data_IF_818407796440
#
_entry.id   IF_818407796440
#
_cell.length_a   1.000
_cell.length_b   1.000
_cell.length_c   1.000
_cell.angle_alpha   90.00
_cell.angle_beta   90.00
_cell.angle_gamma   90.00
#
_symmetry.space_group_name_H-M   'P 1'
#
loop_
_entity.id
_entity.type
_entity.pdbx_description
1 polymer ?
#
# COMPACT_ATOMS: atom_id res chain seq x y z
N UNK A 1 -18.03 -27.80 2.92
CA UNK A 1 -17.90 -26.95 3.88
C UNK A 1 -16.69 -27.19 4.13
N UNK A 2 -16.00 -26.16 5.00
CA UNK A 2 -14.49 -25.65 5.18
C UNK A 2 -14.28 -26.63 6.68
N UNK A 3 -13.94 -26.65 7.31
CA UNK A 3 -13.12 -27.26 8.69
C UNK A 3 -13.57 -25.83 9.88
N UNK A 4 -13.14 -24.89 9.08
CA UNK A 4 -13.36 -23.45 9.54
C UNK A 4 -14.99 -23.45 10.34
N UNK A 5 -16.24 -23.72 8.88
CA UNK A 5 -17.15 -23.22 8.84
C UNK A 5 -17.74 -24.39 9.46
N UNK A 6 -17.21 -25.94 9.84
CA UNK A 6 -17.95 -26.71 11.01
C UNK A 6 -17.10 -26.80 12.47
N UNK A 7 -16.50 -26.11 12.52
CA UNK A 7 -15.83 -25.12 13.92
C UNK A 7 -16.89 -24.06 14.47
N UNK A 8 -17.38 -23.08 13.54
CA UNK A 8 -18.16 -22.14 13.77
C UNK A 8 -19.22 -22.25 13.62
N UNK A 9 -20.17 -23.39 13.49
CA UNK A 9 -21.40 -24.05 13.37
C UNK A 9 -21.85 -24.61 14.81
N UNK A 10 -20.38 -24.94 15.82
CA UNK A 10 -21.26 -25.35 17.07
C UNK A 10 -21.65 -24.28 18.22
N UNK A 11 -22.47 -24.97 19.07
CA UNK A 11 -23.15 -24.38 19.57
C UNK A 11 -22.50 -23.50 20.67
N UNK A 12 -21.26 -23.75 20.93
CA UNK A 12 -20.07 -23.67 21.92
C UNK A 12 -18.56 -23.67 21.01
N UNK A 13 -18.77 -22.76 20.20
CA UNK A 13 -17.16 -22.83 19.27
C UNK A 13 -16.17 -22.55 19.95
N UNK A 14 -15.09 -23.50 19.71
CA UNK A 14 -13.73 -23.02 20.33
C UNK A 14 -12.64 -21.63 19.86
N UNK A 15 -13.38 -21.48 18.75
CA UNK A 15 -12.65 -19.89 18.56
C UNK A 15 -13.74 -18.73 19.16
N UNK A 16 -14.79 -18.66 19.69
CA UNK A 16 -15.40 -17.51 19.85
C UNK A 16 -14.30 -16.66 21.29
N UNK A 17 -14.28 -14.88 20.54
CA UNK A 17 -13.48 -14.51 21.63
C UNK A 17 -12.06 -14.08 20.87
N UNK A 18 -11.37 -15.46 20.46
CA UNK A 18 -9.88 -15.57 20.03
C UNK A 18 -10.16 -14.73 18.18
N UNK A 19 -8.75 -13.73 18.98
CA UNK A 19 -8.40 -13.47 17.03
C UNK A 19 -7.43 -14.65 16.49
N UNK A 20 -7.17 -14.90 15.37
CA UNK A 20 -6.75 -15.78 14.20
C UNK A 20 -6.38 -14.87 12.95
N UNK A 21 -4.93 -15.25 12.93
CA UNK A 21 -4.48 -14.56 11.23
C UNK A 21 -4.52 -15.60 10.31
N UNK A 22 -4.99 -15.34 9.53
CA UNK A 22 -5.15 -15.62 8.31
C UNK A 22 -4.02 -14.97 6.80
N UNK A 23 -2.70 -15.70 6.82
CA UNK A 23 -1.36 -15.40 6.19
C UNK A 23 -1.27 -16.79 5.67
N UNK A 24 -0.17 -15.80 4.61
CA UNK A 24 0.50 -17.19 4.36
C UNK A 24 2.20 -17.68 5.40
N UNK A 25 2.32 -18.21 4.82
CA UNK A 25 3.02 -19.56 6.28
C UNK A 25 4.51 -18.83 6.10
N UNK A 26 5.39 -18.05 4.99
CA UNK A 26 6.59 -17.79 4.68
C UNK A 26 6.30 -16.57 5.02
N UNK A 27 7.75 -15.99 6.12
CA UNK A 27 7.29 -14.69 6.42
C UNK A 27 8.85 -14.05 4.94
N UNK A 28 7.78 -12.94 4.67
CA UNK A 28 8.05 -12.24 3.57
C UNK A 28 8.13 -10.58 3.60
N UNK A 29 9.28 -9.99 3.46
CA UNK A 29 9.38 -8.31 3.37
C UNK A 29 8.80 -7.84 2.62
N UNK A 30 7.74 -6.71 3.30
CA UNK A 30 6.95 -6.55 2.62
C UNK A 30 7.50 -5.36 1.45
N UNK A 31 8.62 -5.12 1.75
CA UNK A 31 9.37 -3.86 0.58
C UNK A 31 9.65 -5.15 -0.79
N UNK A 32 9.93 -6.35 -0.08
CA UNK A 32 10.65 -7.50 -0.93
C UNK A 32 9.23 -8.32 -2.32
N UNK A 33 8.10 -8.11 -0.77
CA UNK A 33 6.99 -8.77 -1.81
C UNK A 33 6.55 -7.69 -2.87
N UNK A 34 6.67 -6.34 -2.87
CA UNK A 34 6.22 -5.84 -3.91
C UNK A 34 7.74 -5.16 -5.24
N UNK A 35 8.33 -4.97 -4.85
CA UNK A 35 9.50 -4.92 -5.88
C UNK A 35 9.26 -5.82 -7.50
N UNK A 36 8.84 -6.89 -7.45
CA UNK A 36 8.60 -6.78 -8.40
C UNK A 36 7.55 -6.62 -9.23
N UNK A 37 6.88 -5.87 -8.74
CA UNK A 37 5.18 -5.19 -9.24
C UNK A 37 6.17 -3.60 -9.70
N UNK A 38 6.76 -3.08 -8.76
CA UNK A 38 7.18 -1.65 -9.11
C UNK A 38 8.17 -2.06 -10.16
N UNK A 39 9.11 -2.96 -10.57
CA UNK A 39 10.29 -3.48 -11.60
C UNK A 39 9.62 -3.02 -13.10
N UNK A 40 7.98 -3.96 -12.74
CA UNK A 40 7.38 -4.27 -13.84
C UNK A 40 6.89 -3.24 -14.53
N UNK A 41 6.53 -2.03 -13.57
CA UNK A 41 5.59 -0.97 -13.91
C UNK A 41 6.78 0.51 -14.48
N UNK A 42 7.67 -0.59 -15.01
CA UNK A 42 8.68 0.41 -15.62
C UNK A 42 9.34 1.61 -14.28
N UNK A 43 9.24 1.90 -13.51
CA UNK A 43 9.43 2.54 -12.49
C UNK A 43 11.04 1.97 -11.32
N UNK A 44 11.93 3.16 -11.33
CA UNK A 44 13.34 2.65 -11.21
C UNK A 44 13.44 2.61 -9.35
N UNK A 45 13.97 1.30 -9.29
CA UNK A 45 13.59 0.54 -7.67
C UNK A 45 14.23 1.78 -7.26
N UNK A 46 13.12 2.52 -6.00
CA UNK A 46 12.95 3.72 -5.05
C UNK A 46 14.87 3.29 -4.59
N UNK A 47 15.88 4.39 -5.26
CA UNK A 47 16.92 3.92 -4.56
C UNK A 47 17.43 4.93 -3.30
N UNK A 48 16.20 5.93 -3.04
CA UNK A 48 16.26 7.03 -1.45
C UNK A 48 15.97 6.41 -0.53
N UNK A 49 16.87 6.49 0.46
CA UNK A 49 16.26 5.83 1.92
C UNK A 49 16.23 7.06 2.54
N UNK A 50 14.50 7.13 2.71
CA UNK A 50 14.24 8.25 3.65
C UNK A 50 14.03 7.97 5.33
N UNK A 51 14.29 8.93 6.37
CA UNK A 51 14.05 8.29 7.28
C UNK A 51 12.23 8.83 7.82
N UNK A 52 12.36 7.69 8.56
CA UNK A 52 10.80 7.27 9.14
C UNK A 52 9.84 8.85 9.64
N UNK A 53 10.96 8.95 10.50
CA UNK A 53 10.40 10.42 10.96
C UNK A 53 9.98 11.63 10.37
N UNK A 54 10.77 11.57 9.34
CA UNK A 54 10.21 12.82 8.03
C UNK A 54 9.44 12.19 7.68
N UNK A 55 8.86 10.94 7.01
CA UNK A 55 7.62 10.60 6.25
C UNK A 55 6.35 10.75 6.97
N UNK A 56 6.65 10.37 8.31
CA UNK A 56 5.50 10.34 9.43
C UNK A 56 5.03 11.47 9.58
N UNK A 57 5.74 12.47 9.52
CA UNK A 57 5.92 14.33 9.51
C UNK A 57 5.24 14.63 8.38
N UNK A 58 5.55 14.67 7.43
CA UNK A 58 4.84 14.48 5.97
C UNK A 58 3.37 14.08 6.24
N UNK A 59 3.17 12.73 6.11
CA UNK A 59 1.78 12.08 6.33
C UNK A 59 0.80 13.32 7.38
N UNK A 60 1.76 13.31 8.30
CA UNK A 60 0.93 14.55 9.26
C UNK A 60 0.21 15.69 8.79
N UNK A 61 1.04 16.35 8.17
CA UNK A 61 0.84 17.49 7.15
C UNK A 61 -0.18 17.13 6.36
N UNK A 62 -0.03 16.02 5.26
CA UNK A 62 -1.28 15.89 4.72
C UNK A 62 -2.61 15.80 5.30
N UNK A 63 -2.73 15.05 6.45
CA UNK A 63 -3.89 14.95 7.14
C UNK A 63 -4.56 16.08 7.67
N UNK A 64 -3.83 17.10 8.34
CA UNK A 64 -4.30 17.87 8.47
C UNK A 64 -4.70 18.69 7.24
N UNK A 65 -3.88 19.31 6.55
CA UNK A 65 -4.56 19.71 4.81
C UNK A 65 -5.64 18.93 4.55
N UNK A 66 -6.02 17.76 4.56
CA UNK A 66 -7.14 16.72 4.12
C UNK A 66 -8.21 17.27 4.96
N UNK A 67 -8.03 17.26 6.12
CA UNK A 67 -8.90 17.90 7.40
C UNK A 67 -9.42 19.51 6.88
N UNK A 68 -8.71 20.57 6.64
CA UNK A 68 -9.03 21.92 6.15
C UNK A 68 -9.85 21.78 4.33
N UNK A 69 -9.85 21.07 3.92
CA UNK A 69 -9.88 21.59 2.57
C UNK A 69 -10.76 20.28 2.10
N UNK A 70 -11.21 19.34 2.90
CA UNK A 70 -12.37 18.35 3.08
C UNK A 70 -11.88 17.18 1.97
N UNK A 71 -10.75 16.81 1.46
CA UNK A 71 -9.92 16.32 0.57
C UNK A 71 -9.12 15.02 1.18
N UNK A 72 -10.03 13.98 0.51
CA UNK A 72 -8.83 12.26 0.53
C UNK A 72 -7.07 12.93 0.93
N UNK A 73 -6.86 12.84 1.92
CA UNK A 73 -5.16 12.58 2.09
C UNK A 73 -4.18 11.99 1.29
N UNK A 74 -3.61 12.09 0.61
CA UNK A 74 -2.55 11.57 -0.58
C UNK A 74 -2.03 10.43 0.12
N UNK A 75 -1.61 10.72 1.26
CA UNK A 75 -0.69 9.65 2.39
C UNK A 75 -0.92 9.88 3.22
N UNK A 76 -1.55 9.12 4.67
CA UNK A 76 -2.05 8.90 6.11
C UNK A 76 -0.84 8.17 6.49
N UNK A 77 -0.63 8.63 8.20
CA UNK A 77 0.03 8.11 8.72
C UNK A 77 -0.06 6.38 9.32
N UNK A 78 -1.33 6.27 9.12
CA UNK A 78 -1.63 4.02 9.68
C UNK A 78 -0.84 4.17 8.10
N UNK A 79 -0.93 4.28 6.61
CA UNK A 79 -0.50 4.18 5.60
C UNK A 79 1.30 3.86 5.52
N UNK A 80 1.72 4.44 6.10
CA UNK A 80 2.91 5.23 6.47
C UNK A 80 3.61 3.76 8.07
N UNK A 81 2.78 3.57 8.55
CA UNK A 81 3.17 2.78 9.40
C UNK A 81 2.87 1.16 9.14
N UNK A 82 2.13 1.18 8.29
CA UNK A 82 1.68 -0.44 7.26
C UNK A 82 2.93 -0.77 6.91
N UNK A 83 3.75 0.12 6.27
CA UNK A 83 4.57 -0.20 5.29
C UNK A 83 5.83 0.33 5.73
N UNK A 84 5.96 1.34 6.71
CA UNK A 84 7.54 1.46 7.25
C UNK A 84 7.82 0.48 8.46
N UNK A 85 6.98 -0.36 9.12
CA UNK A 85 7.39 -1.43 10.44
C UNK A 85 7.22 -2.60 9.59
N UNK A 86 7.87 -3.24 10.20
CA UNK A 86 7.84 -5.06 9.88
C UNK A 86 6.77 -5.25 10.52
N UNK A 87 5.83 -5.70 9.93
CA UNK A 87 4.30 -6.82 10.44
C UNK A 87 4.60 -8.16 10.98
N UNK A 88 4.54 -8.95 11.27
CA UNK A 88 5.09 -10.21 11.77
C UNK A 88 3.82 -10.67 12.25
N UNK A 89 2.87 -11.70 11.76
CA UNK A 89 1.85 -12.31 12.32
C UNK A 89 2.07 -14.02 12.37
N UNK A 90 1.18 -14.40 13.75
CA UNK A 90 1.43 -15.68 13.55
C UNK A 90 -0.17 -16.34 13.43
N UNK A 91 0.20 -17.35 12.75
CA UNK A 91 -0.78 -18.28 11.87
C UNK A 91 -1.11 -19.89 13.21
N UNK A 92 0.05 -19.89 14.00
CA UNK A 92 -0.58 -21.30 14.36
C UNK A 92 -1.87 -21.21 15.53
N UNK A 93 -2.20 -20.66 15.64
CA UNK A 93 -4.03 -20.65 16.20
C UNK A 93 -4.90 -21.03 14.60
N UNK A 94 -4.73 -20.14 13.73
CA UNK A 94 -5.49 -21.45 12.81
C UNK A 94 -5.03 -22.35 11.82
N UNK A 95 -3.85 -22.74 12.43
CA UNK A 95 -3.81 -23.91 12.13
C UNK A 95 -4.13 -24.95 12.97
N UNK A 96 -4.22 -25.00 14.79
CA UNK A 96 -4.28 -25.62 15.89
C UNK A 96 -6.19 -25.93 15.52
N UNK A 97 -6.79 -24.83 15.29
CA UNK A 97 -8.07 -24.50 15.70
C UNK A 97 -9.12 -25.19 14.50
N UNK A 98 -8.25 -24.50 12.94
CA UNK A 98 -9.41 -24.70 11.37
C UNK A 98 -8.43 -25.91 10.65
N UNK A 99 -7.35 -26.38 10.84
CA UNK A 99 -6.32 -27.32 10.54
C UNK A 99 -6.12 -26.39 9.42
N UNK A 100 -6.08 -25.09 9.04
CA UNK A 100 -5.63 -23.90 8.31
C UNK A 100 -4.57 -24.48 7.44
N UNK A 101 -3.89 -24.66 6.49
CA UNK A 101 -2.84 -24.96 5.59
C UNK A 101 -2.81 -24.02 4.64
N UNK A 102 -1.86 -22.88 4.34
CA UNK A 102 -1.81 -22.00 3.01
C UNK A 102 -0.93 -23.07 2.28
N UNK A 103 -2.08 -23.21 1.21
CA UNK A 103 -1.99 -23.93 -0.43
C UNK A 103 -1.20 -23.24 -0.99
N UNK A 104 -1.03 -22.11 -1.53
CA UNK A 104 -0.46 -21.33 -2.63
C UNK A 104 0.05 -19.82 -1.92
N UNK A 105 1.38 -19.68 -1.95
CA UNK A 105 2.12 -18.36 -1.96
C UNK A 105 1.71 -18.05 -2.95
N UNK A 106 0.85 -17.08 -3.07
CA UNK A 106 0.45 -16.10 -4.49
C UNK A 106 1.65 -15.27 -4.70
N UNK A 107 2.49 -15.60 -5.35
CA UNK A 107 3.72 -15.10 -6.03
C UNK A 107 3.46 -13.73 -6.88
N UNK A 108 3.83 -13.25 -7.35
CA UNK A 108 3.16 -11.61 -7.93
C UNK A 108 3.21 -11.74 -9.40
N UNK A 109 4.08 -12.39 -9.79
CA UNK A 109 4.09 -13.11 -11.36
C UNK A 109 2.94 -12.91 -11.83
N UNK A 110 2.01 -13.59 -11.76
CA UNK A 110 0.63 -13.32 -12.60
C UNK A 110 0.19 -12.46 -12.80
N UNK A 111 -0.01 -11.49 -11.47
CA UNK A 111 -0.27 -9.84 -11.72
C UNK A 111 0.75 -8.96 -12.58
N UNK A 112 2.20 -9.47 -11.98
CA UNK A 112 2.97 -8.78 -13.17
C UNK A 112 2.70 -8.92 -14.50
N UNK A 113 2.48 -10.04 -14.72
CA UNK A 113 1.77 -10.41 -16.31
C UNK A 113 1.18 -9.55 -16.74
N UNK A 114 -0.16 -9.75 -16.08
CA UNK A 114 -1.42 -8.73 -16.57
C UNK A 114 -1.36 -7.42 -16.46
N UNK A 115 -0.36 -6.88 -15.61
CA UNK A 115 -0.23 -5.26 -15.33
C UNK A 115 0.81 -4.53 -16.56
N UNK A 116 1.32 -5.93 -16.47
CA UNK A 116 2.88 -5.19 -17.75
C UNK A 116 1.60 -5.34 -18.90
N UNK A 117 0.94 -5.75 -19.36
CA UNK A 117 -0.03 -6.63 -20.75
C UNK A 117 -1.06 -4.68 -20.60
N UNK A 118 -1.46 -4.76 -19.21
CA UNK A 118 -2.80 -3.45 -19.79
C UNK A 118 -1.97 -2.53 -19.78
N UNK A 119 -0.84 -2.09 -19.01
CA UNK A 119 -0.50 -0.59 -19.48
C UNK A 119 0.16 -0.62 -20.72
N UNK A 120 1.17 -1.54 -21.52
CA UNK A 120 0.82 -1.77 -22.85
C UNK A 120 0.00 -1.43 -23.88
N UNK A 121 -1.13 -2.07 -24.11
CA UNK A 121 -2.30 -2.03 -24.37
C UNK A 121 -3.43 -0.21 -24.39
N UNK A 122 -2.86 0.43 -22.62
CA UNK A 122 -3.36 1.55 -22.84
C UNK A 122 -1.72 2.26 -22.20
N UNK A 123 -1.23 2.66 -23.03
CA UNK A 123 -0.22 3.81 -22.87
C UNK A 123 -0.49 5.25 -22.05
N UNK A 124 -0.29 5.43 -20.79
CA UNK A 124 -0.59 6.47 -20.14
C UNK A 124 0.02 7.52 -20.67
N UNK A 125 -0.52 9.00 -20.20
CA UNK A 125 0.07 10.43 -20.95
C UNK A 125 1.53 10.62 -20.23
N UNK A 126 2.43 10.65 -20.43
CA UNK A 126 3.55 10.76 -20.08
C UNK A 126 3.53 12.14 -19.09
N UNK A 127 2.79 12.59 -18.18
CA UNK A 127 3.15 13.77 -17.37
C UNK A 127 4.57 14.61 -17.51
N UNK A 128 4.71 15.40 -18.54
CA UNK A 128 6.03 15.67 -18.85
C UNK A 128 6.47 16.70 -17.07
N UNK A 129 6.93 16.66 -16.29
CA UNK A 129 7.41 17.14 -14.84
C UNK A 129 7.71 17.96 -14.63
N UNK A 130 8.86 18.32 -15.98
CA UNK A 130 9.43 19.65 -16.18
C UNK A 130 8.70 20.34 -17.33
N UNK A 131 7.53 20.47 -17.84
CA UNK A 131 6.76 20.88 -18.25
C UNK A 131 5.64 21.74 -17.10
N UNK A 132 4.84 20.38 -16.45
CA UNK A 132 4.00 21.18 -15.10
C UNK A 132 4.79 22.24 -14.07
N UNK A 133 6.37 21.96 -13.91
CA UNK A 133 7.25 22.46 -12.90
C UNK A 133 6.92 23.68 -13.62
N UNK A 134 7.37 23.83 -15.07
CA UNK A 134 7.88 25.62 -15.50
C UNK A 134 6.66 26.74 -15.97
N UNK A 135 5.20 25.50 -15.78
CA UNK A 135 3.84 25.95 -15.79
C UNK A 135 3.58 26.83 -14.16
N UNK A 136 4.12 25.85 -13.14
CA UNK A 136 3.88 26.23 -11.87
C UNK A 136 4.56 27.22 -11.48
N UNK A 137 5.76 27.48 -11.99
CA UNK A 137 6.91 28.83 -12.07
C UNK A 137 6.18 30.05 -12.56
N UNK A 138 5.59 29.90 -13.90
CA UNK A 138 5.20 30.75 -14.74
C UNK A 138 4.32 31.17 -13.55
N UNK A 139 2.93 30.74 -13.21
CA UNK A 139 2.04 31.08 -12.44
C UNK A 139 2.21 31.57 -11.18
N UNK A 140 2.63 31.50 -10.56
CA UNK A 140 3.62 31.92 -9.49
C UNK A 140 4.61 33.49 -9.80
N UNK A 141 4.89 33.13 -10.64
CA UNK A 141 5.57 34.67 -11.28
C UNK A 141 4.49 35.63 -11.72
N UNK A 142 2.94 35.24 -12.33
CA UNK A 142 2.37 36.15 -12.85
C UNK A 142 1.14 36.68 -11.48
N UNK A 143 1.03 35.72 -10.49
CA UNK A 143 0.10 36.39 -9.18
C UNK A 143 0.33 37.00 -8.35
N UNK A 144 1.43 37.26 -8.29
CA UNK A 144 2.06 38.63 -7.04
C UNK A 144 2.43 39.77 -8.65
N UNK A 145 1.89 39.88 -9.90
CA UNK A 145 2.10 41.25 -10.49
C UNK A 145 0.26 41.65 -10.51
N UNK A 146 -0.51 41.24 -9.95
CA UNK A 146 -1.60 41.41 -10.41
C UNK A 146 -2.08 42.30 -8.63
N UNK A 147 -1.89 42.44 -7.51
CA UNK A 147 -2.21 43.07 -6.37
C UNK A 147 -1.31 44.26 -5.94
N UNK A 148 -0.65 44.61 -6.75
CA UNK A 148 -0.39 45.72 -6.83
C UNK A 148 -0.13 46.87 -7.64
N UNK A 149 -1.89 46.80 -8.05
CA UNK A 149 -2.32 48.09 -8.25
C UNK A 149 -3.86 48.81 -7.82
#
# INVERSE_FOLDING_TARGET
MCQADKELARPFPRCAGKVYHIVDANPVDSFLFWMPLITALSQTPPSIRLPFSLIYFVAYIAECLAVWFGIPPVMNRLEVNLIGITNTYSIERAIKDFDYKPTKNHDLTEIVEYYTKYYKDRPGTKLDVRRTLKILIASAIIVPMHLDV
#
